data_IF_269427214576
#
_entry.id   IF_269427214576
#
_cell.length_a   1.000
_cell.length_b   1.000
_cell.length_c   1.000
_cell.angle_alpha   90.00
_cell.angle_beta   90.00
_cell.angle_gamma   90.00
#
_symmetry.space_group_name_H-M   'P 1'
#
loop_
_entity.id
_entity.type
_entity.pdbx_description
1 polymer ?
#
# COMPACT_ATOMS: atom_id res chain seq x y z
N UNK A 1 -11.22 13.88 -2.06
CA UNK A 1 -11.05 12.66 -2.32
C UNK A 1 -9.83 12.40 -0.74
N UNK A 2 -10.90 11.33 -0.48
CA UNK A 2 -10.31 10.77 0.61
C UNK A 2 -8.25 10.36 0.53
N UNK A 3 -7.55 10.68 1.60
CA UNK A 3 -6.78 9.65 1.85
C UNK A 3 -6.59 8.53 2.74
N UNK A 4 -5.67 7.39 2.26
CA UNK A 4 -5.87 6.69 3.13
C UNK A 4 -4.49 6.04 3.00
N UNK A 5 -4.07 5.43 4.27
CA UNK A 5 -3.03 4.98 4.56
C UNK A 5 -2.94 3.36 5.02
N UNK A 6 -2.05 2.32 4.42
CA UNK A 6 -1.65 1.29 4.50
C UNK A 6 -0.63 0.97 5.63
N UNK A 7 -0.43 -0.11 6.54
CA UNK A 7 0.41 -0.12 7.40
C UNK A 7 0.82 -1.57 7.24
N UNK A 8 2.14 -1.85 7.51
CA UNK A 8 2.33 -3.14 7.53
C UNK A 8 3.77 -3.73 7.68
N UNK A 9 3.71 -4.54 8.75
CA UNK A 9 5.65 -4.97 8.42
C UNK A 9 5.49 -5.73 6.81
N UNK A 10 7.00 -5.79 6.73
CA UNK A 10 7.88 -6.44 5.32
C UNK A 10 8.73 -7.28 5.55
N UNK A 11 9.03 -8.19 5.23
CA UNK A 11 10.41 -9.15 4.86
C UNK A 11 11.34 -8.24 4.78
N UNK A 12 11.63 -7.12 3.92
CA UNK A 12 12.99 -6.59 3.05
C UNK A 12 12.30 -5.36 3.18
N UNK A 13 12.73 -4.50 4.10
CA UNK A 13 12.06 -2.76 3.62
C UNK A 13 12.85 -2.35 2.32
N UNK A 14 14.27 -2.88 1.83
CA UNK A 14 14.78 -2.31 0.95
C UNK A 14 13.71 -3.04 -0.20
N UNK A 15 13.72 -4.44 -0.49
CA UNK A 15 13.29 -4.84 -1.48
C UNK A 15 11.83 -4.73 -1.73
N UNK A 16 10.83 -4.28 -0.20
CA UNK A 16 9.52 -3.37 -0.98
C UNK A 16 9.10 -2.15 -1.25
N UNK A 17 10.71 -1.23 -0.54
CA UNK A 17 10.72 0.18 -1.25
C UNK A 17 11.10 0.57 -2.69
N UNK A 18 11.90 -0.77 -3.23
CA UNK A 18 12.04 -1.07 -4.55
C UNK A 18 10.52 -0.98 -5.50
N UNK A 19 10.11 -1.85 -5.17
CA UNK A 19 8.80 -2.38 -5.71
C UNK A 19 7.44 -0.89 -5.96
N UNK A 20 7.82 0.41 -5.44
CA UNK A 20 7.49 1.49 -5.83
C UNK A 20 6.26 1.83 -7.07
N UNK A 21 6.91 1.55 -8.25
CA UNK A 21 6.24 1.94 -9.35
C UNK A 21 5.54 0.84 -9.58
N UNK A 22 5.18 -0.46 -9.38
CA UNK A 22 4.24 -1.41 -9.51
C UNK A 22 3.01 -0.77 -8.53
N UNK A 23 2.86 -0.99 -7.09
CA UNK A 23 2.62 -0.19 -6.53
C UNK A 23 1.62 0.93 -7.27
N UNK A 24 2.51 2.09 -7.59
CA UNK A 24 1.56 3.29 -8.26
C UNK A 24 0.62 2.76 -9.51
N UNK A 25 1.06 1.93 -10.37
CA UNK A 25 0.33 1.01 -11.15
C UNK A 25 -0.58 0.30 -10.99
N UNK A 26 -0.26 -0.45 -9.89
CA UNK A 26 -1.57 -1.27 -9.25
C UNK A 26 -2.84 -0.25 -9.22
N UNK A 27 -2.54 1.11 -8.29
CA UNK A 27 -3.73 1.21 -7.66
C UNK A 27 -3.97 2.67 -8.56
N UNK A 28 -3.38 2.96 -10.03
CA UNK A 28 -4.31 3.70 -10.80
C UNK A 28 -5.36 3.94 -10.90
N UNK A 29 -5.88 3.12 -11.33
CA UNK A 29 -7.41 2.94 -11.70
C UNK A 29 -8.35 3.62 -10.33
N UNK A 30 -7.58 3.33 -9.24
CA UNK A 30 -8.89 4.50 -8.49
C UNK A 30 -7.65 5.34 -7.20
N UNK A 31 -7.08 5.09 -7.71
CA UNK A 31 -6.16 6.56 -6.60
C UNK A 31 -4.94 7.16 -7.14
N UNK A 32 -4.18 8.03 -6.68
CA UNK A 32 -2.70 8.81 -6.79
C UNK A 32 -2.16 9.53 -5.96
N UNK A 33 -1.43 9.96 -6.26
CA UNK A 33 -0.36 10.04 -5.65
C UNK A 33 0.06 9.25 -4.15
N UNK A 34 0.82 8.48 -4.54
CA UNK A 34 1.20 7.06 -4.08
C UNK A 34 2.65 7.67 -3.70
N UNK A 35 2.55 7.55 -2.11
CA UNK A 35 3.71 8.21 -0.92
C UNK A 35 3.93 6.37 -0.48
N UNK A 36 5.50 6.15 -0.33
CA UNK A 36 5.71 4.65 0.42
C UNK A 36 6.59 5.77 1.57
N UNK A 37 6.44 4.84 2.72
CA UNK A 37 7.15 5.11 3.82
C UNK A 37 7.63 4.35 4.51
N UNK A 38 8.90 4.27 5.42
CA UNK A 38 9.56 3.03 6.07
C UNK A 38 9.83 4.01 7.30
N UNK A 39 10.13 2.82 8.26
CA UNK A 39 10.10 3.41 9.61
C UNK A 39 11.25 3.69 10.06
N UNK A 40 11.21 5.20 10.56
CA UNK A 40 12.20 5.84 10.86
C UNK A 40 13.23 5.34 11.83
N UNK A 41 12.97 3.94 12.79
CA UNK A 41 14.02 3.46 13.71
C UNK A 41 14.88 2.25 12.96
N UNK A 42 14.57 2.24 11.31
CA UNK A 42 15.19 1.21 11.02
C UNK A 42 14.31 -0.40 10.72
N UNK A 43 13.57 -0.46 11.60
CA UNK A 43 12.65 -1.66 11.35
C UNK A 43 12.25 -2.34 10.56
N UNK A 44 11.80 -3.63 10.00
CA UNK A 44 10.95 -3.84 9.12
C UNK A 44 9.51 -3.67 9.00
N UNK A 45 8.91 -2.26 9.46
CA UNK A 45 7.55 -1.81 9.39
C UNK A 45 7.45 -0.69 8.18
N UNK A 46 6.11 -0.63 7.19
CA UNK A 46 6.43 0.08 6.11
C UNK A 46 4.61 0.65 6.23
N UNK A 47 4.72 1.68 5.32
CA UNK A 47 3.48 2.22 5.26
C UNK A 47 2.81 2.77 3.66
N UNK A 48 1.99 3.14 3.11
CA UNK A 48 1.97 3.52 1.96
C UNK A 48 0.71 4.41 1.89
N UNK A 49 0.78 5.92 1.62
CA UNK A 49 -0.60 6.45 1.55
C UNK A 49 -0.73 6.78 -0.18
N UNK A 50 -2.31 6.78 -0.51
CA UNK A 50 -2.70 6.96 -1.54
C UNK A 50 -4.02 7.91 -1.12
N UNK A 51 -4.08 8.95 -2.29
CA UNK A 51 -5.44 9.52 -2.45
C UNK A 51 -6.39 8.68 -3.52
N UNK A 52 -7.48 8.23 -2.77
CA UNK A 52 -8.53 7.46 -3.25
C UNK A 52 -9.58 8.35 -3.87
N UNK A 53 -9.89 7.82 -5.38
CA UNK A 53 -10.76 8.90 -5.91
C UNK A 53 -11.97 7.96 -6.26
N UNK A 54 -12.17 6.83 -5.98
CA UNK A 54 -13.08 5.38 -6.43
C UNK A 54 -13.10 4.42 -4.99
N UNK A 55 -13.25 4.66 -4.13
CA UNK A 55 -13.13 3.76 -3.08
C UNK A 55 -14.04 2.37 -3.26
N UNK A 56 -15.08 2.34 -3.82
CA UNK A 56 -15.46 1.38 -4.09
C UNK A 56 -14.86 0.85 -4.88
N UNK A 57 -13.86 1.12 -6.03
CA UNK A 57 -12.90 0.13 -7.02
C UNK A 57 -11.76 0.06 -5.71
N UNK A 58 -11.26 0.92 -4.95
CA UNK A 58 -10.30 0.48 -3.76
C UNK A 58 -10.57 -0.98 -3.70
N UNK A 59 -11.59 -0.77 -2.71
CA UNK A 59 -12.40 -2.03 -2.06
C UNK A 59 -12.81 -3.21 -2.72
N UNK A 60 -12.76 -3.51 -3.82
CA UNK A 60 -12.80 -4.46 -4.98
C UNK A 60 -11.68 -4.95 -5.22
N UNK A 61 -10.60 -4.02 -5.80
CA UNK A 61 -9.13 -4.59 -6.17
C UNK A 61 -8.51 -5.07 -4.41
N UNK A 62 -8.68 -4.49 -3.56
CA UNK A 62 -7.99 -5.25 -1.87
C UNK A 62 -8.27 -6.76 -2.19
N UNK A 63 -9.59 -7.40 -2.64
CA UNK A 63 -9.73 -8.53 -2.67
C UNK A 63 -9.50 -9.45 -3.82
N UNK A 64 -8.87 -8.38 -4.83
CA UNK A 64 -8.34 -9.04 -6.04
C UNK A 64 -7.33 -10.38 -6.01
N UNK A 65 -7.00 -11.20 -6.81
CA UNK A 65 -5.99 -12.15 -6.35
C UNK A 65 -4.94 -11.39 -7.51
N UNK A 66 -5.08 -10.36 -8.01
CA UNK A 66 -3.34 -9.59 -8.18
C UNK A 66 -3.12 -8.73 -7.30
N UNK A 67 -4.09 -8.56 -6.26
CA UNK A 67 -3.57 -7.87 -5.11
C UNK A 67 -2.33 -8.91 -4.19
N UNK A 68 -3.26 -9.51 -4.06
CA UNK A 68 -3.05 -11.02 -3.19
C UNK A 68 -1.67 -11.35 -3.79
N UNK A 69 -1.18 -11.27 -5.21
CA UNK A 69 -0.14 -11.91 -5.56
C UNK A 69 1.21 -10.42 -5.41
N UNK A 70 0.48 -9.19 -5.89
CA UNK A 70 1.52 -8.45 -5.29
C UNK A 70 2.26 -7.98 -3.97
N UNK A 71 1.01 -8.17 -3.04
CA UNK A 71 1.86 -8.65 -1.35
C UNK A 71 2.66 -9.64 -1.60
N UNK A 72 2.67 -10.45 -1.86
CA UNK A 72 3.49 -11.89 -1.78
C UNK A 72 4.81 -11.25 -2.81
N UNK A 73 4.79 -10.82 -3.64
CA UNK A 73 6.23 -10.46 -4.39
C UNK A 73 6.61 -9.73 -3.74
N UNK A 74 6.18 -8.44 -3.10
CA UNK A 74 6.84 -7.23 -2.70
C UNK A 74 7.02 -7.56 -1.06
N UNK A 75 6.96 -9.20 -0.93
CA UNK A 75 7.28 -9.52 0.87
C UNK A 75 6.26 -8.66 2.07
N UNK A 76 4.92 -8.40 1.38
CA UNK A 76 4.24 -7.52 2.79
C UNK A 76 3.69 -8.77 3.67
N UNK A 77 4.03 -8.20 4.79
CA UNK A 77 3.43 -9.26 5.89
C UNK A 77 2.30 -9.26 6.76
N UNK A 78 1.55 -9.87 7.68
CA UNK A 78 0.12 -9.67 8.01
C UNK A 78 0.57 -9.21 9.50
N UNK A 79 0.26 -8.46 10.43
CA UNK A 79 -1.01 -7.55 9.88
C UNK A 79 -0.95 -6.56 9.02
N UNK A 80 -1.95 -6.64 8.28
CA UNK A 80 -2.33 -5.25 7.69
C UNK A 80 -3.55 -4.55 8.03
N UNK A 81 -3.09 -3.25 8.34
CA UNK A 81 -4.23 -2.09 8.53
C UNK A 81 -4.63 -0.91 7.65
N UNK A 82 -5.51 -0.96 7.43
CA UNK A 82 -5.93 0.48 6.84
C UNK A 82 -6.59 1.75 7.77
N UNK A 83 -5.60 2.88 7.11
CA UNK A 83 -6.29 4.29 8.27
C UNK A 83 -6.70 5.05 6.63
N UNK A 84 -8.40 5.73 7.53
CA UNK A 84 -8.46 7.02 6.43
C UNK A 84 -8.44 8.00 7.24
N UNK A 85 -8.20 9.18 5.85
CA UNK A 85 -8.04 10.61 6.91
C UNK A 85 -9.62 10.69 6.81
N UNK A 86 -9.37 11.65 8.59
CA UNK A 86 -10.47 11.84 9.23
C UNK A 86 -10.75 13.34 9.52
N UNK A 87 -10.11 13.84 8.69
CA UNK A 87 -10.89 15.59 8.43
C UNK A 87 -9.71 15.91 7.69
#
# INVERSE_FOLDING_TARGET
MPKVVFTHPVKDRDHWASKHSERVDAFASWGSNVVDYLSADGSNNAAVSVDVHDMAAMQEALTSPEIEAAKQAHGVLEPLSMLIESS
#
